data_IF_361431445013
#
_entry.id   IF_361431445013
#
_cell.length_a   1.000
_cell.length_b   1.000
_cell.length_c   1.000
_cell.angle_alpha   90.00
_cell.angle_beta   90.00
_cell.angle_gamma   90.00
#
_symmetry.space_group_name_H-M   'P 1'
#
loop_
_entity.id
_entity.type
_entity.pdbx_description
1 polymer ?
#
# COMPACT_ATOMS: atom_id res chain seq x y z
N UNK A 1 3.85 -1.27 13.32
CA UNK A 1 3.20 -1.40 14.08
C UNK A 1 3.17 -1.07 15.58
N UNK A 2 2.22 -0.91 16.80
CA UNK A 2 2.86 -0.03 17.65
C UNK A 2 2.97 -0.88 18.87
N UNK A 3 2.09 -2.04 18.91
CA UNK A 3 2.36 -3.42 20.13
C UNK A 3 3.15 -3.71 19.69
N UNK A 4 4.75 -3.59 18.54
CA UNK A 4 5.34 -4.75 18.72
C UNK A 4 5.47 -6.51 18.96
N UNK A 5 4.14 -6.54 18.54
CA UNK A 5 3.19 -7.87 18.60
C UNK A 5 3.19 -8.43 20.28
N UNK A 6 3.41 -7.67 21.32
CA UNK A 6 2.71 -7.86 22.58
C UNK A 6 1.21 -7.41 22.87
N UNK A 7 0.91 -6.53 22.36
CA UNK A 7 -0.79 -5.78 22.13
C UNK A 7 -1.77 -7.40 21.75
N UNK A 8 -2.44 -7.94 23.18
CA UNK A 8 -3.82 -8.37 22.87
C UNK A 8 -4.70 -7.42 22.38
N UNK A 9 -5.49 -7.63 21.35
CA UNK A 9 -7.04 -6.34 21.05
C UNK A 9 -8.24 -7.99 21.07
N UNK A 10 -9.19 -7.08 21.30
CA UNK A 10 -10.69 -7.86 21.69
C UNK A 10 -11.69 -7.19 20.87
N UNK A 11 -12.59 -7.37 20.16
CA UNK A 11 -13.54 -6.14 19.58
C UNK A 11 -14.69 -7.35 19.87
N UNK A 12 -15.99 -6.00 20.21
CA UNK A 12 -17.46 -6.79 20.48
C UNK A 12 -18.12 -5.60 20.14
N UNK A 13 -19.22 -6.04 19.23
CA UNK A 13 -19.88 -5.19 18.62
C UNK A 13 -20.60 -4.47 19.91
N UNK A 14 -20.34 -3.39 20.18
CA UNK A 14 -21.50 -2.70 21.25
C UNK A 14 -22.90 -2.33 20.54
N UNK A 15 -23.13 -1.33 19.26
CA UNK A 15 -24.69 -0.97 19.43
C UNK A 15 -24.59 -0.18 18.07
N UNK A 16 -25.58 0.31 17.32
CA UNK A 16 -25.32 1.36 16.49
C UNK A 16 -25.83 2.64 17.11
N UNK A 17 -25.38 3.50 16.26
CA UNK A 17 -24.83 5.20 16.66
C UNK A 17 -25.06 5.64 15.78
N UNK A 18 -25.44 6.68 16.28
CA UNK A 18 -25.67 7.95 14.43
C UNK A 18 -24.61 8.07 14.36
N UNK A 19 -24.61 8.92 12.60
CA UNK A 19 -23.57 9.28 12.15
C UNK A 19 -22.87 10.16 12.67
N UNK A 20 -21.27 10.47 12.40
CA UNK A 20 -20.58 10.57 13.07
C UNK A 20 -19.49 11.07 12.30
N UNK A 21 -20.01 11.16 11.09
CA UNK A 21 -18.86 11.69 9.97
C UNK A 21 -18.78 10.75 9.24
N UNK A 22 -17.67 10.71 7.98
CA UNK A 22 -16.43 9.74 7.29
C UNK A 22 -15.37 10.05 7.94
N UNK A 23 -15.13 8.44 7.72
CA UNK A 23 -13.52 8.29 8.00
C UNK A 23 -12.56 8.87 7.05
N UNK A 24 -11.97 9.52 7.08
CA UNK A 24 -10.53 9.79 6.73
C UNK A 24 -10.06 8.66 6.56
N UNK A 25 -9.94 8.13 5.53
CA UNK A 25 -9.22 7.21 5.02
C UNK A 25 -8.19 8.45 4.27
N UNK A 26 -6.20 8.08 5.52
CA UNK A 26 -5.02 8.89 4.27
C UNK A 26 -4.73 8.03 3.21
N UNK A 27 -5.44 8.18 1.85
CA UNK A 27 -5.16 7.82 0.93
C UNK A 27 -3.74 7.99 -0.15
N UNK A 28 -3.00 7.19 -0.10
CA UNK A 28 -1.27 6.74 -0.24
C UNK A 28 -2.07 6.64 -1.78
N UNK A 29 -1.48 7.62 -2.63
CA UNK A 29 -1.61 6.82 -4.35
C UNK A 29 -0.71 5.30 -4.57
N UNK A 30 -1.47 5.20 -5.82
CA UNK A 30 -0.90 3.58 -5.90
C UNK A 30 0.27 3.90 -6.73
N UNK A 31 1.20 2.66 -6.88
CA UNK A 31 1.95 3.00 -7.86
C UNK A 31 1.80 1.33 -8.85
N UNK A 32 1.80 1.67 -10.08
CA UNK A 32 1.05 0.29 -11.11
C UNK A 32 2.09 0.25 -12.11
N UNK A 33 1.76 -0.87 -12.42
CA UNK A 33 2.73 -1.72 -13.69
C UNK A 33 2.42 -0.91 -14.79
N UNK A 34 3.28 -1.13 -15.66
CA UNK A 34 2.92 -0.25 -16.91
C UNK A 34 2.96 -1.62 -17.59
N UNK A 35 4.05 -2.39 -17.55
CA UNK A 35 4.22 -3.72 -18.90
C UNK A 35 4.10 -4.37 -17.39
N UNK A 36 3.56 -6.23 -18.38
CA UNK A 36 3.73 -7.89 -17.61
C UNK A 36 5.26 -8.13 -18.25
N UNK A 37 5.93 -8.29 -16.89
CA UNK A 37 7.71 -9.09 -16.52
C UNK A 37 7.96 -8.95 -15.37
N UNK A 38 9.60 -9.69 -15.77
CA UNK A 38 10.02 -9.06 -14.20
C UNK A 38 10.63 -8.08 -13.29
N UNK A 39 10.87 -8.02 -12.17
CA UNK A 39 10.77 -6.71 -11.91
C UNK A 39 12.21 -6.43 -11.67
N UNK A 40 12.91 -5.41 -12.56
CA UNK A 40 14.36 -5.47 -12.41
C UNK A 40 14.94 -4.68 -11.10
N UNK A 41 16.22 -5.00 -10.45
CA UNK A 41 16.44 -4.52 -9.34
C UNK A 41 17.35 -3.35 -9.32
N UNK A 42 17.25 -2.77 -10.65
CA UNK A 42 17.45 -1.23 -10.90
C UNK A 42 16.70 -0.60 -11.42
N UNK A 43 15.49 -1.06 -11.80
CA UNK A 43 13.84 0.13 -12.06
C UNK A 43 14.01 -0.14 -10.17
N UNK A 44 13.69 -1.11 -9.20
CA UNK A 44 13.41 -0.46 -8.31
C UNK A 44 14.10 0.59 -7.27
N UNK A 45 15.66 0.29 -7.87
CA UNK A 45 16.30 0.92 -6.44
C UNK A 45 15.94 2.77 -7.49
N UNK A 46 15.56 2.98 -8.75
CA UNK A 46 15.56 4.25 -9.35
C UNK A 46 14.14 4.80 -8.65
N UNK A 47 12.73 3.97 -8.83
CA UNK A 47 11.84 4.51 -7.82
C UNK A 47 11.99 4.47 -6.57
N UNK A 48 12.70 3.86 -5.80
CA UNK A 48 12.41 3.68 -4.52
C UNK A 48 12.69 4.87 -3.59
N UNK A 49 12.64 6.38 -4.06
CA UNK A 49 12.58 7.47 -3.78
C UNK A 49 11.06 8.39 -4.08
N UNK A 50 10.20 7.63 -4.65
CA UNK A 50 8.57 7.71 -4.71
C UNK A 50 7.76 7.29 -4.00
N UNK A 51 8.16 5.57 -3.32
CA UNK A 51 7.34 5.12 -2.69
C UNK A 51 7.90 4.08 -1.80
N UNK A 52 7.28 3.19 -1.53
CA UNK A 52 7.40 1.72 -0.97
C UNK A 52 6.95 0.61 -1.86
N UNK A 53 7.81 -0.14 -2.17
CA UNK A 53 7.31 -1.17 -2.94
C UNK A 53 6.94 -2.43 -2.32
N UNK A 54 5.92 -3.22 -2.83
CA UNK A 54 5.34 -4.36 -2.25
C UNK A 54 6.45 -5.73 -2.64
N UNK A 55 6.65 -5.49 -4.23
CA UNK A 55 7.54 -6.52 -4.75
C UNK A 55 8.60 -6.41 -4.65
N UNK A 56 9.33 -7.65 -5.33
CA UNK A 56 10.85 -7.62 -5.04
C UNK A 56 11.74 -8.03 -6.31
N UNK A 57 12.80 -7.33 -6.30
CA UNK A 57 13.79 -7.55 -7.86
C UNK A 57 12.90 -9.20 -7.80
N UNK A 58 12.93 -9.42 -9.36
CA UNK A 58 12.62 -10.98 -9.71
C UNK A 58 11.31 -11.65 -9.55
N UNK A 59 10.37 -10.85 -8.70
CA UNK A 59 8.46 -10.73 -8.69
C UNK A 59 8.52 -10.96 -10.50
N UNK A 60 7.49 -11.67 -11.07
CA UNK A 60 6.57 -11.40 -11.94
C UNK A 60 5.30 -10.57 -11.81
N UNK A 61 5.55 -9.69 -12.83
CA UNK A 61 4.54 -8.85 -12.45
C UNK A 61 3.31 -8.49 -13.87
N UNK A 62 2.36 -7.70 -13.75
CA UNK A 62 0.99 -8.22 -14.54
C UNK A 62 0.98 -6.48 -14.80
N UNK A 63 0.69 -5.80 -16.27
CA UNK A 63 0.35 -4.42 -16.46
C UNK A 63 -0.81 -4.18 -16.09
N UNK A 64 -1.30 -2.94 -15.20
CA UNK A 64 -2.33 -3.03 -14.59
C UNK A 64 -2.18 -3.67 -12.98
N UNK A 65 -1.35 -4.21 -12.35
CA UNK A 65 -0.98 -4.57 -11.13
C UNK A 65 -0.27 -3.49 -10.33
N UNK A 66 -0.82 -3.31 -8.71
CA UNK A 66 -0.10 -2.50 -8.08
C UNK A 66 0.92 -2.88 -7.22
N UNK A 67 1.84 -2.65 -7.45
CA UNK A 67 3.11 -2.72 -7.03
C UNK A 67 3.90 -1.89 -6.04
N UNK A 68 2.84 -0.87 -5.42
CA UNK A 68 3.73 -0.40 -4.34
C UNK A 68 2.92 0.69 -3.61
N UNK A 69 2.97 1.80 -3.15
CA UNK A 69 2.89 3.39 -2.37
C UNK A 69 3.22 4.23 -2.60
N UNK A 70 2.54 5.07 -3.09
CA UNK A 70 3.29 6.07 -3.50
C UNK A 70 3.19 6.84 -2.28
N UNK A 71 3.93 7.87 -2.66
CA UNK A 71 4.30 9.22 -1.18
C UNK A 71 3.11 10.30 -1.50
N UNK A 72 2.71 10.32 -2.78
CA UNK A 72 1.38 11.84 -2.83
C UNK A 72 0.54 11.08 -3.27
N UNK A 73 -0.78 11.65 -2.61
CA UNK A 73 -2.24 10.99 -3.28
C UNK A 73 -2.54 10.69 -4.98
N UNK A 74 -1.34 10.94 -5.93
CA UNK A 74 -1.72 11.17 -7.15
C UNK A 74 -1.15 9.48 -7.15
N UNK A 75 -2.11 9.33 -8.36
CA UNK A 75 -1.27 7.70 -9.20
C UNK A 75 -0.13 8.35 -9.68
N UNK A 76 0.55 7.00 -10.29
CA UNK A 76 1.64 6.64 -10.92
C UNK A 76 2.03 5.31 -11.79
#
# INVERSE_FOLDING_TARGET
>A
TSTRGTGIFHTLFHGYEPYTGDIELQESGALVALESGQVSSYALTNLQQRGTFIVKPGDAVYAGQVVGTHIREEEL
#
